data_IF_618729074303
#
_entry.id   IF_618729074303
#
_cell.length_a   1.000
_cell.length_b   1.000
_cell.length_c   1.000
_cell.angle_alpha   90.00
_cell.angle_beta   90.00
_cell.angle_gamma   90.00
#
_symmetry.space_group_name_H-M   'P 1'
#
loop_
_entity.id
_entity.type
_entity.pdbx_description
1 polymer ?
#
# COMPACT_ATOMS: atom_id res chain seq x y z
N UNK A 1 -25.53 31.41 1.87
CA UNK A 1 -24.35 32.15 2.00
C UNK A 1 -23.22 30.74 1.51
N UNK A 2 -23.63 29.71 0.28
CA UNK A 2 -22.98 28.42 0.30
C UNK A 2 -21.54 28.66 -0.62
N UNK A 3 -20.44 28.91 -0.32
CA UNK A 3 -19.25 29.27 -1.15
C UNK A 3 -18.93 28.62 -1.65
N UNK A 4 -19.58 27.79 -2.94
CA UNK A 4 -18.97 26.42 -3.38
C UNK A 4 -16.88 26.33 -3.18
N UNK A 5 -16.59 24.99 -3.58
CA UNK A 5 -14.97 24.94 -3.26
C UNK A 5 -15.27 25.15 -4.73
N UNK A 6 -14.10 25.65 -5.82
CA UNK A 6 -13.84 25.24 -7.13
C UNK A 6 -13.81 23.31 -7.53
N UNK A 7 -13.67 22.83 -8.62
CA UNK A 7 -14.01 21.61 -9.29
C UNK A 7 -12.85 21.23 -8.64
N UNK A 8 -13.07 19.81 -7.96
CA UNK A 8 -11.75 18.55 -8.11
C UNK A 8 -11.28 18.94 -9.72
N UNK A 9 -10.09 18.32 -10.26
CA UNK A 9 -10.00 18.26 -11.45
C UNK A 9 -10.38 16.50 -11.84
N UNK A 10 -11.37 16.53 -12.44
CA UNK A 10 -11.88 14.89 -13.25
C UNK A 10 -10.78 14.60 -13.55
N UNK A 11 -9.67 13.84 -12.52
CA UNK A 11 -8.67 13.20 -13.32
C UNK A 11 -9.25 11.82 -14.54
N UNK A 12 -9.93 12.24 -15.80
CA UNK A 12 -9.75 11.54 -16.85
C UNK A 12 -8.32 10.42 -16.50
N UNK A 13 -8.73 9.18 -15.86
CA UNK A 13 -8.10 8.10 -16.22
C UNK A 13 -8.11 7.91 -17.47
N UNK A 14 -7.13 8.30 -18.24
CA UNK A 14 -6.68 7.74 -19.66
C UNK A 14 -6.67 6.28 -19.37
N UNK A 15 -7.55 5.72 -19.71
CA UNK A 15 -8.06 4.33 -20.19
C UNK A 15 -7.00 4.03 -21.37
N UNK A 16 -5.56 3.32 -20.91
CA UNK A 16 -4.43 3.04 -21.32
C UNK A 16 -3.23 2.76 -21.29
N UNK A 17 -3.36 1.06 -20.01
CA UNK A 17 -2.40 0.77 -19.47
C UNK A 17 -3.13 -0.59 -19.14
N UNK A 18 -3.69 -1.17 -19.66
CA UNK A 18 -4.01 -2.69 -19.37
C UNK A 18 -2.84 -3.68 -19.71
N UNK A 19 -2.50 -4.49 -18.97
CA UNK A 19 -1.42 -5.45 -19.26
C UNK A 19 -0.44 -5.91 -18.32
N UNK A 20 0.34 -4.37 -17.52
CA UNK A 20 2.04 -5.00 -17.05
C UNK A 20 2.13 -5.19 -15.89
N UNK A 21 0.95 -5.62 -15.45
CA UNK A 21 1.09 -7.03 -14.02
C UNK A 21 -0.14 -8.07 -13.60
N UNK A 22 -0.90 -8.06 -14.95
CA UNK A 22 -1.93 -8.67 -14.67
C UNK A 22 -1.10 -10.24 -15.02
N UNK A 23 -1.60 -11.16 -14.48
CA UNK A 23 -1.15 -12.61 -14.77
C UNK A 23 0.85 -12.55 -14.43
N UNK A 24 1.44 -12.02 -13.76
CA UNK A 24 3.04 -12.28 -13.54
C UNK A 24 3.13 -13.05 -12.34
N UNK A 25 3.74 -14.45 -12.45
CA UNK A 25 3.92 -14.92 -11.22
C UNK A 25 5.52 -14.19 -10.62
N UNK A 26 5.43 -13.80 -9.59
CA UNK A 26 6.07 -12.96 -8.53
C UNK A 26 6.56 -14.21 -7.73
N UNK A 27 7.88 -14.21 -7.24
CA UNK A 27 8.93 -15.10 -6.40
C UNK A 27 8.78 -13.92 -5.60
N UNK A 28 8.21 -13.76 -4.50
CA UNK A 28 8.68 -13.02 -3.20
C UNK A 28 9.71 -13.78 -2.24
N UNK A 29 10.72 -12.90 -1.59
CA UNK A 29 11.35 -13.95 -0.31
C UNK A 29 10.93 -13.21 0.49
N UNK A 30 10.33 -14.02 1.71
CA UNK A 30 10.51 -13.42 2.90
C UNK A 30 11.76 -12.43 3.41
N UNK A 31 10.84 -11.62 4.18
CA UNK A 31 11.88 -9.97 4.72
C UNK A 31 12.66 -11.20 5.51
N UNK A 32 13.87 -10.68 5.71
CA UNK A 32 15.15 -11.79 6.39
C UNK A 32 14.47 -11.45 8.47
N UNK A 33 14.78 -12.93 9.27
CA UNK A 33 14.51 -12.68 10.21
C UNK A 33 15.07 -12.39 11.02
N UNK A 34 15.64 -11.69 10.98
CA UNK A 34 16.76 -10.84 11.98
C UNK A 34 15.26 -9.81 12.68
N UNK A 35 16.06 -10.18 14.20
CA UNK A 35 15.31 -10.00 15.32
C UNK A 35 14.52 -10.25 15.84
N UNK A 36 14.14 -10.56 17.24
CA UNK A 36 13.70 -11.80 18.26
C UNK A 36 11.93 -11.18 18.47
N UNK A 37 11.43 -10.73 17.76
CA UNK A 37 9.86 -9.47 18.05
C UNK A 37 8.71 -10.47 17.46
N UNK A 38 8.07 -11.40 17.77
CA UNK A 38 7.33 -12.11 16.71
C UNK A 38 5.95 -11.38 16.71
N UNK A 39 6.29 -10.02 16.80
CA UNK A 39 4.96 -8.79 16.15
C UNK A 39 5.67 -8.45 15.16
N UNK A 40 7.01 -8.29 14.50
CA UNK A 40 7.77 -7.93 13.31
C UNK A 40 7.87 -9.07 12.33
N UNK A 41 7.89 -9.90 12.95
CA UNK A 41 7.37 -11.38 11.79
C UNK A 41 6.06 -11.76 11.40
N UNK A 42 4.99 -10.37 11.62
CA UNK A 42 4.03 -10.52 10.93
C UNK A 42 3.87 -9.92 9.98
N UNK A 43 4.92 -8.75 9.97
CA UNK A 43 5.28 -7.47 8.94
C UNK A 43 5.69 -7.89 7.91
N UNK A 44 6.32 -9.13 7.57
CA UNK A 44 6.45 -9.83 6.63
C UNK A 44 5.05 -10.62 5.28
N UNK A 45 5.10 -9.78 4.64
CA UNK A 45 4.04 -9.80 3.87
C UNK A 45 3.65 -11.60 3.05
N UNK A 46 4.91 -12.10 2.77
CA UNK A 46 5.20 -13.59 2.60
C UNK A 46 4.51 -14.17 3.75
N UNK A 47 4.91 -14.01 4.85
CA UNK A 47 4.90 -15.06 5.59
C UNK A 47 3.06 -14.71 6.30
N UNK A 48 2.61 -13.36 6.08
CA UNK A 48 1.15 -12.69 6.71
C UNK A 48 0.39 -13.68 5.43
N UNK A 49 0.72 -13.89 4.36
CA UNK A 49 0.40 -14.97 2.78
C UNK A 49 -0.07 -16.12 3.23
N UNK A 50 1.32 -16.47 3.47
CA UNK A 50 1.27 -18.41 4.13
C UNK A 50 -0.40 -18.72 4.96
N UNK A 51 0.39 -17.76 6.32
CA UNK A 51 -0.67 -17.87 7.09
C UNK A 51 -1.99 -17.43 6.73
N UNK A 52 -2.35 -16.87 5.99
CA UNK A 52 -3.52 -16.15 5.67
C UNK A 52 -4.41 -17.59 4.53
N UNK A 53 -3.43 -18.26 3.73
CA UNK A 53 -3.46 -19.08 2.72
C UNK A 53 -3.91 -20.22 3.67
N UNK A 54 -3.19 -20.68 4.94
CA UNK A 54 -3.66 -21.98 5.51
C UNK A 54 -4.53 -21.82 6.08
N UNK A 55 -4.93 -21.04 6.98
CA UNK A 55 -6.19 -20.72 7.65
C UNK A 55 -7.23 -20.90 7.03
N UNK A 56 -7.69 -20.21 5.70
CA UNK A 56 -8.66 -20.02 4.43
C UNK A 56 -8.86 -21.42 4.06
N UNK A 57 -7.81 -22.15 3.94
CA UNK A 57 -7.66 -23.41 2.71
C UNK A 57 -8.91 -24.40 2.68
N UNK A 58 -9.84 -25.00 3.66
CA UNK A 58 -10.75 -25.25 4.09
C UNK A 58 -12.13 -24.36 3.39
N UNK A 59 -12.29 -23.65 3.22
CA UNK A 59 -13.61 -22.66 2.42
C UNK A 59 -13.10 -21.92 1.44
N UNK A 60 -12.08 -21.80 0.23
CA UNK A 60 -11.54 -21.53 -0.63
C UNK A 60 -12.23 -22.14 -1.77
N UNK A 61 -13.05 -21.55 -2.36
CA UNK A 61 -13.58 -21.68 -3.49
C UNK A 61 -13.00 -21.32 -4.78
N UNK A 62 -11.90 -20.44 -4.96
CA UNK A 62 -11.22 -19.27 -6.12
C UNK A 62 -9.36 -19.75 -5.70
N UNK A 63 -9.20 -19.63 -6.80
CA UNK A 63 -7.41 -19.45 -6.94
C UNK A 63 -6.84 -17.74 -6.22
N UNK A 64 -7.92 -16.83 -6.57
CA UNK A 64 -7.97 -15.61 -5.77
C UNK A 64 -7.86 -15.46 -4.73
N UNK A 65 -6.77 -14.25 -4.17
CA UNK A 65 -6.58 -14.47 -3.01
C UNK A 65 -7.81 -13.71 -2.06
N UNK A 66 -8.03 -12.66 -2.55
CA UNK A 66 -9.16 -11.71 -1.66
C UNK A 66 -10.60 -11.22 -3.03
N UNK A 67 -11.90 -11.76 -2.50
CA UNK A 67 -12.78 -11.49 -3.47
C UNK A 67 -13.15 -10.10 -3.47
N UNK A 68 -13.17 -9.58 -2.55
CA UNK A 68 -14.09 -8.28 -2.34
C UNK A 68 -12.50 -7.19 -2.41
N UNK A 69 -12.72 -6.44 -3.44
CA UNK A 69 -11.52 -5.39 -3.15
C UNK A 69 -12.13 -4.12 -2.90
N UNK A 70 -13.79 -3.60 -2.29
CA UNK A 70 -14.20 -2.66 -1.88
C UNK A 70 -14.09 -3.07 -0.31
N UNK A 71 -14.10 -3.75 0.00
CA UNK A 71 -13.90 -4.57 1.42
C UNK A 71 -12.50 -4.13 2.07
N UNK A 72 -12.01 -4.67 0.98
CA UNK A 72 -9.67 -4.49 1.41
C UNK A 72 -9.53 -3.08 1.49
N UNK A 73 -9.99 -2.21 0.77
CA UNK A 73 -9.83 -0.80 0.93
C UNK A 73 -10.55 -0.01 2.18
N UNK A 74 -11.40 -0.69 2.26
CA UNK A 74 -12.11 0.16 3.99
C UNK A 74 -11.13 -0.39 5.10
N UNK A 75 -10.78 -2.21 5.40
CA UNK A 75 -9.89 -2.63 5.87
C UNK A 75 -8.60 -1.32 5.94
N UNK A 76 -7.98 -1.29 5.21
CA UNK A 76 -6.75 -0.57 4.93
C UNK A 76 -6.90 0.82 6.11
N UNK A 77 -8.07 1.72 5.46
CA UNK A 77 -8.31 2.88 6.23
C UNK A 77 -8.94 2.63 7.58
N UNK A 78 -9.18 1.10 8.15
CA UNK A 78 -9.68 1.31 9.21
C UNK A 78 -8.54 0.75 10.03
N UNK A 79 -7.39 -0.03 9.38
CA UNK A 79 -6.05 -0.52 10.20
C UNK A 79 -5.25 1.11 10.61
N UNK A 80 -5.37 1.71 8.95
CA UNK A 80 -4.59 3.35 9.38
C UNK A 80 -5.52 3.97 10.70
N UNK A 81 -6.50 4.62 10.95
CA UNK A 81 -7.08 5.18 11.54
C UNK A 81 -6.96 4.18 12.91
N UNK A 82 -7.01 2.92 13.11
CA UNK A 82 -6.82 2.64 14.62
C UNK A 82 -5.84 2.43 15.29
N UNK A 83 -4.38 2.56 14.58
CA UNK A 83 -3.07 2.57 14.64
C UNK A 83 -3.15 4.00 15.15
N UNK A 84 -3.43 5.15 14.49
CA UNK A 84 -3.40 6.00 14.62
C UNK A 84 -4.16 6.74 16.07
N UNK A 85 -4.69 6.31 16.56
CA UNK A 85 -5.77 6.07 17.56
C UNK A 85 -4.93 5.37 18.75
N UNK A 86 -4.57 4.20 18.34
CA UNK A 86 -3.71 3.64 19.43
C UNK A 86 -2.50 4.08 19.92
N UNK A 87 -2.19 4.95 18.90
CA UNK A 87 -0.86 5.70 19.32
C UNK A 87 -1.05 6.97 19.77
N UNK A 88 -2.07 7.44 19.82
CA UNK A 88 -2.44 9.32 20.48
C UNK A 88 -2.58 10.00 19.51
N UNK A 89 -2.04 9.61 18.65
CA UNK A 89 -1.97 10.34 17.21
C UNK A 89 -3.34 11.03 16.06
N UNK A 90 -3.34 12.18 15.83
CA UNK A 90 -4.41 12.31 14.99
C UNK A 90 -4.38 11.93 13.37
N UNK A 91 -5.17 10.81 13.13
CA UNK A 91 -5.60 10.29 11.70
C UNK A 91 -5.42 11.24 10.69
N UNK A 92 -4.49 11.52 9.59
CA UNK A 92 -4.92 12.18 8.69
C UNK A 92 -6.21 12.41 8.09
N UNK A 93 -6.29 13.84 7.47
CA UNK A 93 -8.18 13.82 6.89
C UNK A 93 -7.58 13.45 5.66
N UNK A 94 -8.95 12.01 4.90
CA UNK A 94 -9.07 12.38 3.90
C UNK A 94 -7.48 10.63 3.42
N UNK A 95 -7.22 10.46 4.13
CA UNK A 95 -6.53 8.65 3.63
C UNK A 95 -7.51 7.66 3.03
N UNK A 96 -6.87 7.20 1.84
CA UNK A 96 -7.12 6.08 1.44
C UNK A 96 -6.33 5.23 1.20
N UNK A 97 -6.91 3.92 0.71
CA UNK A 97 -5.96 2.80 0.64
C UNK A 97 -4.56 2.87 -0.70
N UNK A 98 -5.54 4.12 -1.48
CA UNK A 98 -4.53 5.02 -2.63
C UNK A 98 -3.22 5.11 -1.53
N UNK A 99 -3.48 6.21 -0.74
CA UNK A 99 -1.86 6.95 0.38
C UNK A 99 -1.07 5.95 0.41
N UNK A 100 -1.79 4.70 0.84
CA UNK A 100 -0.88 3.40 1.52
C UNK A 100 0.70 3.35 0.09
N UNK A 101 0.16 3.37 -0.89
CA UNK A 101 0.64 3.55 -2.25
C UNK A 101 2.14 4.48 -2.20
N UNK A 102 1.23 5.74 -2.28
CA UNK A 102 1.69 7.28 -2.29
C UNK A 102 2.93 7.04 -1.48
N UNK A 103 2.85 6.97 0.07
CA UNK A 103 3.90 6.74 1.26
C UNK A 103 4.65 5.45 1.18
N UNK A 104 4.60 4.37 0.72
CA UNK A 104 5.28 3.26 0.51
C UNK A 104 6.64 3.87 -0.87
N UNK A 105 6.00 4.62 -1.70
CA UNK A 105 6.76 5.35 -2.76
C UNK A 105 8.03 6.19 -2.06
N UNK A 106 7.77 7.18 -1.59
CA UNK A 106 7.92 7.93 -0.76
C UNK A 106 8.89 7.47 -0.18
N UNK A 107 8.84 6.68 0.61
CA UNK A 107 9.68 5.78 1.84
C UNK A 107 10.53 5.29 1.39
N UNK A 108 10.59 4.29 -0.05
CA UNK A 108 11.72 3.80 -0.94
C UNK A 108 12.61 4.57 -1.33
N UNK A 109 12.08 5.58 -2.17
CA UNK A 109 13.13 7.01 -2.51
C UNK A 109 13.72 7.50 -1.24
N UNK A 110 13.17 7.43 -0.15
CA UNK A 110 13.67 8.07 1.11
C UNK A 110 14.99 6.80 1.55
N UNK A 111 14.71 5.70 0.81
CA UNK A 111 15.97 4.43 1.43
C UNK A 111 16.77 3.77 -0.13
N UNK A 112 16.93 5.13 -0.30
CA UNK A 112 17.85 5.07 -1.92
C UNK A 112 17.56 4.42 -2.85
N UNK A 113 16.03 4.15 -2.96
CA UNK A 113 15.85 3.22 -4.16
C UNK A 113 15.84 3.76 -5.13
N UNK A 114 16.19 3.50 -6.77
CA UNK A 114 16.23 4.08 -7.96
C UNK A 114 15.07 4.64 -8.40
N UNK A 115 14.33 5.46 -8.85
CA UNK A 115 13.16 6.00 -9.44
C UNK A 115 12.69 4.84 -10.36
N UNK A 116 13.76 4.21 -10.95
CA UNK A 116 13.41 3.25 -12.19
C UNK A 116 12.80 2.57 -11.68
N UNK A 117 13.30 1.43 -10.31
CA UNK A 117 12.85 0.24 -9.65
C UNK A 117 11.43 0.88 -8.99
N UNK A 118 11.13 2.17 -8.16
CA UNK A 118 10.06 2.72 -7.85
C UNK A 118 9.18 2.96 -9.07
N UNK A 119 9.16 3.24 -9.84
CA UNK A 119 8.31 2.97 -11.18
C UNK A 119 7.88 1.86 -11.92
N UNK A 120 8.93 0.40 -12.23
CA UNK A 120 9.11 -0.83 -12.42
C UNK A 120 7.70 -1.58 -11.06
N UNK A 121 7.97 -1.50 -9.72
CA UNK A 121 7.62 -2.05 -8.61
C UNK A 121 6.35 -1.50 -8.55
N UNK A 122 5.52 0.12 -9.14
CA UNK A 122 4.75 0.70 -8.96
C UNK A 122 3.74 0.03 -10.24
N UNK A 123 4.17 -0.24 -11.31
CA UNK A 123 4.02 -0.59 -12.80
C UNK A 123 3.12 0.91 -13.30
N UNK A 124 4.18 1.60 -13.19
CA UNK A 124 3.45 2.90 -13.72
C UNK A 124 3.91 3.03 -14.91
N UNK A 125 3.44 3.51 -16.14
CA UNK A 125 3.51 3.98 -17.53
C UNK A 125 4.40 4.94 -17.52
N UNK A 126 4.36 5.86 -16.92
CA UNK A 126 5.09 7.62 -17.10
C UNK A 126 5.59 7.46 -15.73
N UNK A 127 6.44 8.28 -16.55
CA UNK A 127 7.22 9.01 -14.93
C UNK A 127 6.95 10.24 -14.49
N UNK A 128 5.49 10.57 -14.87
CA UNK A 128 5.19 12.30 -13.94
C UNK A 128 4.80 12.01 -12.89
N UNK A 129 4.84 11.09 -11.70
CA UNK A 129 4.87 11.04 -10.47
C UNK A 129 5.52 11.93 -9.56
N UNK A 130 5.00 12.79 -8.92
CA UNK A 130 5.60 13.42 -7.92
C UNK A 130 5.27 12.27 -6.39
N UNK A 131 7.27 12.11 -6.32
CA UNK A 131 7.08 11.26 -5.01
C UNK A 131 7.82 12.59 -4.41
N UNK A 132 7.28 13.10 -3.05
CA UNK A 132 7.88 13.63 -2.05
C UNK A 132 8.58 13.31 -1.44
N UNK A 133 9.84 13.42 -1.25
CA UNK A 133 10.31 13.19 0.58
C UNK A 133 9.49 12.79 1.43
N UNK A 134 9.54 11.94 2.33
CA UNK A 134 9.41 11.86 3.97
C UNK A 134 9.84 12.78 4.93
N UNK A 135 8.78 13.49 5.40
CA UNK A 135 9.67 14.65 6.26
C UNK A 135 10.20 13.99 7.22
N UNK A 136 11.32 14.50 7.46
CA UNK A 136 11.94 14.06 8.74
C UNK A 136 11.41 13.50 10.11
N UNK A 137 10.46 14.13 10.43
CA UNK A 137 9.44 13.58 11.39
C UNK A 137 9.02 12.20 11.71
N UNK A 138 9.06 11.49 10.35
CA UNK A 138 8.53 10.29 10.26
C UNK A 138 9.70 9.05 10.82
N UNK A 139 10.58 9.79 10.67
CA UNK A 139 12.48 8.91 10.75
C UNK A 139 13.06 9.07 11.57
N UNK A 140 12.48 10.06 12.96
CA UNK A 140 13.21 10.43 14.37
C UNK A 140 12.70 9.54 15.31
N UNK A 141 13.11 8.56 16.13
CA UNK A 141 13.48 8.14 17.41
C UNK A 141 12.59 7.30 18.12
#
# INVERSE_FOLDING_TARGET
LLSRCPETPVWNLAQGSHHAFRDQVLKLQALPSEEADPALALLCPVRALRIYVDRTQSFRSSKQLLSATERLTLWIVDVIALVCQSQGDLCPLGVRAHSTRSVASSYALAHDASLADIHRAAGWATPNLRIEPVSSRVLGN
#
